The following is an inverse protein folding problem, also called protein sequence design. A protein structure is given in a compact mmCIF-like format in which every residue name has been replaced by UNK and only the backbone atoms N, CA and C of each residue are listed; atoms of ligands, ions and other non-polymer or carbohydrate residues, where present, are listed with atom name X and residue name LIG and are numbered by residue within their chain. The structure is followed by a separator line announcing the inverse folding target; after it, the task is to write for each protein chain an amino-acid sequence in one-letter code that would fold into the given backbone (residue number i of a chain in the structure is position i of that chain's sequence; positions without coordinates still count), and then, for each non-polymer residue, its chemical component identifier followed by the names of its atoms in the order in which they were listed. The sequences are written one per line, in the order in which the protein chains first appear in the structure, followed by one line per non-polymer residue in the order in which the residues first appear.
data_IF_813180175306
#
_entry.id   IF_813180175306
#
_cell.length_a   1.000
_cell.length_b   1.000
_cell.length_c   1.000
_cell.angle_alpha   90.00
_cell.angle_beta   90.00
_cell.angle_gamma   90.00
#
_symmetry.space_group_name_H-M   'P 1'
#
loop_
_entity.id
_entity.type
_entity.pdbx_description
1 polymer ?
#
# COMPACT_ATOMS: atom_id res chain seq x y z
N UNK A 1 -7.89 7.44 24.91
CA UNK A 1 -8.53 6.52 25.14
C UNK A 1 -8.36 6.32 23.23
N UNK A 2 -7.58 5.52 22.65
CA UNK A 2 -7.01 5.58 21.19
C UNK A 2 -7.96 4.82 20.75
N UNK A 3 -8.20 5.00 19.34
CA UNK A 3 -9.06 3.80 18.23
C UNK A 3 -8.68 2.96 18.12
N UNK A 4 -7.67 2.27 18.12
CA UNK A 4 -7.37 1.08 18.09
C UNK A 4 -5.51 0.66 18.79
N UNK A 5 -5.75 -0.05 19.45
CA UNK A 5 -4.13 -0.73 20.06
C UNK A 5 -4.17 -2.16 19.57
N UNK A 6 -2.82 -2.19 19.19
CA UNK A 6 -2.47 -3.21 18.90
C UNK A 6 -1.50 -3.77 20.14
N UNK A 7 -1.39 -5.00 21.09
CA UNK A 7 -1.23 -4.78 22.37
C UNK A 7 0.00 -6.41 22.07
N UNK A 8 0.89 -5.81 22.69
CA UNK A 8 1.94 -7.10 22.98
C UNK A 8 2.40 -8.07 22.26
N UNK A 9 2.70 -7.22 20.75
CA UNK A 9 3.22 -7.74 19.93
C UNK A 9 4.89 -7.58 20.13
N UNK A 10 5.82 -8.60 19.25
CA UNK A 10 7.53 -8.32 19.49
C UNK A 10 7.09 -6.86 17.67
N UNK A 11 7.43 -5.31 18.09
CA UNK A 11 7.31 -4.92 17.70
C UNK A 11 9.19 -4.82 16.97
N UNK A 12 9.21 -4.66 15.57
CA UNK A 12 10.11 -4.71 14.50
C UNK A 12 9.96 -3.48 13.93
N UNK A 13 10.93 -2.53 14.15
CA UNK A 13 10.96 -1.15 13.52
C UNK A 13 12.66 -0.96 12.93
N UNK A 14 13.20 -1.48 12.53
CA UNK A 14 14.46 -0.73 12.21
C UNK A 14 14.44 0.35 12.12
N UNK A 15 13.78 1.51 11.07
CA UNK A 15 13.41 3.30 10.88
C UNK A 15 13.69 3.87 12.18
N UNK A 16 13.17 3.32 13.74
CA UNK A 16 13.58 3.82 14.89
C UNK A 16 14.10 2.56 15.41
N UNK A 17 14.98 1.70 15.52
CA UNK A 17 15.73 0.55 16.36
C UNK A 17 15.60 0.14 16.97
N UNK A 18 14.15 -0.13 16.83
CA UNK A 18 13.19 -0.77 17.63
C UNK A 18 13.26 -2.69 17.30
N UNK A 19 13.44 -3.51 18.35
CA UNK A 19 12.88 -4.92 18.47
C UNK A 19 13.03 -5.05 19.81
N UNK A 20 11.20 -5.16 20.05
CA UNK A 20 11.11 -5.45 21.42
C UNK A 20 9.44 -5.94 21.55
N UNK A 21 9.20 -6.24 22.64
CA UNK A 21 7.56 -6.27 22.84
C UNK A 21 6.89 -4.90 23.21
N UNK A 22 6.09 -4.40 22.43
CA UNK A 22 4.91 -3.58 22.21
C UNK A 22 3.90 -3.05 22.31
N UNK A 23 3.29 -1.89 22.76
CA UNK A 23 1.86 -2.11 22.54
C UNK A 23 1.66 -0.20 22.18
N UNK A 24 1.05 -0.87 20.81
CA UNK A 24 0.69 0.79 19.66
C UNK A 24 -0.52 1.04 20.03
N UNK A 25 -0.50 2.75 19.92
CA UNK A 25 -1.64 3.10 20.00
C UNK A 25 -1.93 4.00 19.07
N UNK A 26 -3.19 3.81 18.05
CA UNK A 26 -3.88 4.22 16.28
C UNK A 26 -4.48 5.29 17.01
N UNK A 27 -4.35 6.76 16.48
CA UNK A 27 -6.11 7.44 16.37
C UNK A 27 -5.50 8.24 15.29
N UNK A 28 -6.87 7.97 14.81
CA UNK A 28 -6.91 9.05 13.15
C UNK A 28 -6.11 8.52 12.17
N UNK A 29 -6.48 7.26 12.11
CA UNK A 29 -5.13 6.54 11.52
C UNK A 29 -3.86 6.64 11.20
N UNK A 30 -3.11 7.50 12.35
CA UNK A 30 -2.30 7.61 12.50
C UNK A 30 -1.14 6.62 14.00
N UNK A 31 -0.33 6.20 13.88
CA UNK A 31 0.69 5.73 14.86
C UNK A 31 0.98 6.93 16.11
N UNK A 32 -0.20 6.78 17.09
CA UNK A 32 0.40 7.88 18.20
C UNK A 32 1.09 7.84 19.08
N UNK A 33 1.18 6.62 19.37
CA UNK A 33 1.94 5.95 20.92
C UNK A 33 2.79 4.38 20.53
N UNK A 34 3.73 4.97 20.97
CA UNK A 34 4.97 3.26 21.14
C UNK A 34 5.06 2.90 22.61
N UNK A 35 4.51 1.99 22.95
CA UNK A 35 4.53 1.99 24.60
C UNK A 35 5.02 1.05 25.26
N UNK A 36 5.87 0.29 26.34
CA UNK A 36 6.18 -0.60 26.62
C UNK A 36 5.05 -1.21 27.73
N UNK A 37 4.41 -0.25 28.08
CA UNK A 37 3.15 -0.80 29.28
C UNK A 37 1.88 -0.68 28.17
N UNK A 38 0.95 -1.85 28.96
CA UNK A 38 -0.06 -2.11 28.08
C UNK A 38 -1.20 -0.37 27.76
N UNK A 39 -2.09 -0.68 26.55
CA UNK A 39 -2.78 0.96 26.65
C UNK A 39 -4.00 0.38 26.18
N UNK A 40 -4.85 1.51 26.34
CA UNK A 40 -6.58 1.35 26.26
C UNK A 40 -6.83 2.07 25.09
N UNK A 41 -7.78 1.26 24.07
CA UNK A 41 -8.36 1.60 23.10
C UNK A 41 -9.58 1.17 22.93
N UNK A 42 -10.82 1.92 21.93
CA UNK A 42 -11.89 1.41 21.35
C UNK A 42 -11.53 0.04 20.90
N UNK A 43 -11.01 0.00 19.80
CA UNK A 43 -10.37 -1.38 19.55
C UNK A 43 -9.13 -1.92 19.93
N UNK A 44 -8.72 -3.28 20.21
CA UNK A 44 -7.76 -4.10 20.68
C UNK A 44 -7.18 -5.21 20.14
N UNK A 45 -6.38 -5.58 19.56
CA UNK A 45 -5.63 -6.62 18.27
C UNK A 45 -4.46 -6.95 19.49
N UNK A 46 -5.27 -8.53 20.14
CA UNK A 46 -3.83 -9.18 20.51
C UNK A 46 -3.00 -9.51 19.79
N UNK A 47 -1.71 -8.95 19.74
CA UNK A 47 -0.24 -9.21 19.09
C UNK A 47 0.62 -10.34 19.74
N UNK A 48 0.23 -10.95 21.00
CA UNK A 48 0.80 -11.85 21.84
C UNK A 48 1.68 -13.00 21.14
N UNK A 49 3.02 -12.96 20.93
CA UNK A 49 3.38 -13.80 20.40
C UNK A 49 3.45 -14.22 18.52
N UNK A 50 3.29 -12.32 18.39
CA UNK A 50 3.28 -11.89 16.80
C UNK A 50 4.40 -10.96 16.35
N UNK A 51 4.62 -10.95 15.23
CA UNK A 51 5.38 -9.88 15.47
C UNK A 51 4.82 -8.69 14.64
N UNK A 52 5.07 -7.59 15.11
CA UNK A 52 4.30 -6.30 14.62
C UNK A 52 5.46 -5.73 13.81
N UNK A 53 5.00 -4.92 12.67
CA UNK A 53 6.12 -4.30 11.71
C UNK A 53 5.68 -3.25 11.04
N UNK A 54 6.00 -2.68 10.60
CA UNK A 54 5.22 -1.76 9.47
C UNK A 54 4.65 -2.46 8.27
N UNK A 55 3.97 -1.80 7.36
CA UNK A 55 3.49 -2.65 6.37
C UNK A 55 4.16 -3.01 5.09
N UNK A 56 4.42 -3.62 4.55
CA UNK A 56 5.08 -3.93 3.43
C UNK A 56 4.85 -3.06 2.17
N UNK A 57 5.87 -2.52 1.79
CA UNK A 57 5.88 -1.75 -0.19
C UNK A 57 6.57 -2.66 -0.67
N UNK A 58 5.19 -3.22 -1.81
CA UNK A 58 5.59 -3.22 -3.12
C UNK A 58 6.03 -2.20 -4.13
N UNK A 59 6.89 -2.58 -4.80
CA UNK A 59 7.85 -1.65 -5.41
C UNK A 59 7.20 -1.59 -7.03
N UNK A 60 6.58 -3.64 -7.46
CA UNK A 60 7.25 -4.19 -8.69
C UNK A 60 5.23 -4.65 -9.15
N UNK A 61 4.41 -4.07 -8.78
CA UNK A 61 3.06 -4.54 -8.91
C UNK A 61 2.99 -4.30 -10.55
N UNK A 62 2.49 -5.56 -10.87
CA UNK A 62 1.48 -5.66 -12.25
C UNK A 62 0.26 -6.09 -12.67
N UNK A 63 -0.67 -5.20 -10.73
CA UNK A 63 -1.80 -6.36 -10.52
C UNK A 63 -3.05 -5.16 -10.09
N UNK A 64 -3.09 -4.05 -10.39
CA UNK A 64 -3.64 -3.03 -9.50
C UNK A 64 -5.13 -3.65 -9.80
N UNK A 65 -5.74 -4.44 -9.74
CA UNK A 65 -7.21 -4.68 -10.15
C UNK A 65 -7.56 -4.99 -8.47
N UNK A 66 -8.67 -4.90 -8.44
CA UNK A 66 -9.60 -5.71 -6.63
C UNK A 66 -8.83 -6.49 -6.17
N UNK A 67 -8.43 -7.83 -7.44
CA UNK A 67 -8.02 -9.24 -7.09
C UNK A 67 -6.47 -8.93 -6.06
N UNK A 68 -5.77 -8.05 -7.19
CA UNK A 68 -4.53 -8.07 -6.76
C UNK A 68 -4.31 -7.86 -5.44
N UNK A 69 -4.72 -6.30 -5.39
CA UNK A 69 -5.03 -5.42 -4.66
C UNK A 69 -5.30 -6.04 -2.99
N UNK A 70 -6.03 -6.75 -3.19
CA UNK A 70 -7.15 -7.92 -1.94
C UNK A 70 -6.28 -8.96 -1.84
N UNK A 71 -5.06 -9.48 -2.43
CA UNK A 71 -4.31 -10.62 -2.25
C UNK A 71 -3.02 -9.83 -1.36
N UNK A 72 -2.85 -8.72 -2.37
CA UNK A 72 -1.62 -7.57 -1.50
C UNK A 72 -1.89 -7.62 0.05
N UNK A 73 -3.11 -7.43 0.42
CA UNK A 73 -3.30 -7.23 1.72
C UNK A 73 -2.82 -8.34 2.27
N UNK A 74 -3.40 -9.75 1.85
CA UNK A 74 -3.56 -11.01 2.61
C UNK A 74 -2.14 -11.24 2.64
N UNK A 75 -0.64 -10.50 1.87
CA UNK A 75 0.62 -10.62 2.52
C UNK A 75 1.28 -9.67 2.84
N UNK A 76 0.52 -8.58 3.92
CA UNK A 76 0.88 -7.63 4.10
C UNK A 76 1.05 -6.49 3.52
N UNK A 77 1.54 -6.27 2.15
CA UNK A 77 1.71 -5.18 1.36
C UNK A 77 0.22 -4.41 2.16
N UNK A 78 1.30 -2.80 2.52
CA UNK A 78 0.21 -1.96 2.46
C UNK A 78 -0.09 -0.63 1.09
N UNK A 79 1.37 -0.64 0.88
CA UNK A 79 1.29 0.19 -0.10
C UNK A 79 1.99 -0.53 -1.48
N UNK A 80 1.58 -0.67 -2.96
CA UNK A 80 1.37 -1.24 -3.58
C UNK A 80 2.29 -0.51 -5.29
N UNK A 81 3.26 -0.36 -5.49
CA UNK A 81 3.59 0.64 -7.07
C UNK A 81 4.17 -0.13 -8.41
N UNK A 82 3.62 0.30 -9.02
CA UNK A 82 3.20 -0.30 -10.64
C UNK A 82 5.07 0.88 -10.98
N UNK A 83 6.47 0.49 -10.91
CA UNK A 83 7.58 1.22 -11.06
C UNK A 83 8.31 1.17 -12.39
N UNK A 84 8.06 -0.26 -13.04
CA UNK A 84 8.70 -0.77 -14.12
C UNK A 84 8.04 -0.92 -15.10
N UNK A 85 6.87 -1.10 -15.72
CA UNK A 85 6.22 -0.74 -17.45
C UNK A 85 5.90 0.58 -16.67
N UNK A 86 5.38 1.25 -15.93
CA UNK A 86 4.55 2.11 -15.40
C UNK A 86 3.42 2.50 -16.21
N UNK A 87 2.33 3.72 -15.70
CA UNK A 87 1.34 4.32 -16.31
C UNK A 87 1.34 5.33 -17.00
N UNK A 88 0.73 5.82 -18.06
CA UNK A 88 -0.05 6.66 -19.28
C UNK A 88 -0.93 6.56 -19.62
N UNK A 89 -1.98 7.95 -19.84
CA UNK A 89 -0.85 8.90 -18.77
C UNK A 89 -1.39 8.60 -17.41
N UNK A 90 -0.31 8.75 -16.40
CA UNK A 90 -0.09 8.39 -14.95
C UNK A 90 -1.88 8.98 -14.27
N UNK A 91 -1.95 10.11 -14.46
CA UNK A 91 -3.23 10.58 -13.95
C UNK A 91 -4.27 9.71 -14.14
N UNK A 92 -4.43 8.96 -15.26
CA UNK A 92 -5.89 7.92 -15.27
C UNK A 92 -5.82 6.84 -14.47
N UNK A 93 -4.30 6.25 -14.29
CA UNK A 93 -4.11 5.56 -12.95
C UNK A 93 -4.50 5.96 -11.87
N UNK A 94 -4.17 6.85 -11.36
CA UNK A 94 -4.76 7.61 -9.93
C UNK A 94 -6.26 7.52 -9.88
N UNK A 95 -7.04 8.00 -11.08
CA UNK A 95 -8.37 8.51 -10.77
C UNK A 95 -9.12 6.69 -11.25
N UNK A 96 -8.71 5.83 -11.35
CA UNK A 96 -9.16 4.61 -11.35
C UNK A 96 -9.05 3.78 -9.75
N UNK A 97 -8.11 4.34 -9.10
CA UNK A 97 -7.30 3.78 -8.23
C UNK A 97 -8.31 4.55 -6.39
N UNK A 98 -8.40 5.89 -6.98
CA UNK A 98 -8.82 6.56 -5.59
C UNK A 98 -10.50 5.98 -5.27
N UNK A 99 -10.56 6.38 -3.83
CA UNK A 99 -11.66 5.38 -3.43
C UNK A 99 -12.01 3.67 -3.15
N UNK A 100 -11.15 3.33 -4.26
CA UNK A 100 -11.18 1.92 -4.28
C UNK A 100 -10.64 0.92 -3.65
N UNK A 101 -8.76 1.33 -4.00
CA UNK A 101 -7.55 0.46 -3.48
C UNK A 101 -7.54 0.37 -1.90
N UNK A 102 -7.55 -0.54 -1.37
CA UNK A 102 -7.89 -1.04 0.37
C UNK A 102 -6.20 -0.77 0.63
N UNK A 103 -5.13 -0.54 -0.57
CA UNK A 103 -4.05 -0.36 0.18
C UNK A 103 -3.62 0.96 -0.71
N UNK A 104 -2.55 1.68 -0.49
CA UNK A 104 -1.58 3.24 -0.70
C UNK A 104 -1.34 2.44 -2.26
N UNK A 105 -1.44 3.38 -3.02
CA UNK A 105 -1.11 3.01 -4.67
C UNK A 105 -0.51 4.39 -5.18
N UNK A 106 0.59 3.71 -6.36
CA UNK A 106 1.30 5.09 -7.43
C UNK A 106 1.74 3.86 -8.40
N UNK A 107 2.10 4.95 -9.34
CA UNK A 107 2.69 4.22 -10.32
C UNK A 107 3.87 5.17 -10.73
N UNK A 108 4.82 5.03 -11.98
CA UNK A 108 6.11 5.70 -12.64
C UNK A 108 5.20 5.98 -13.84
N UNK A 109 5.83 6.81 -14.36
CA UNK A 109 5.22 7.43 -16.01
C UNK A 109 5.88 6.14 -17.16
N UNK A 110 4.99 5.69 -17.36
CA UNK A 110 5.63 4.39 -18.91
C UNK A 110 6.38 5.19 -19.48
N UNK A 111 7.84 4.91 -19.32
CA UNK A 111 8.52 5.46 -21.13
C UNK A 111 8.19 5.19 -21.98
N UNK A 112 7.87 3.78 -22.59
CA UNK A 112 7.47 3.49 -23.62
C UNK A 112 6.20 3.50 -24.00
N UNK A 113 5.19 3.86 -23.61
CA UNK A 113 4.05 4.46 -23.65
C UNK A 113 4.49 5.42 -24.34
N UNK A 114 4.84 6.39 -23.37
CA UNK A 114 5.09 8.04 -24.13
C UNK A 114 6.14 8.06 -25.41
N UNK A 115 7.00 7.52 -25.73
CA UNK A 115 7.51 7.33 -26.57
C UNK A 115 6.96 6.45 -27.96
N UNK A 116 6.41 5.46 -27.49
CA UNK A 116 5.22 5.17 -29.01
C UNK A 116 3.92 6.37 -29.14
N UNK A 117 3.92 7.28 -28.25
CA UNK A 117 3.01 8.28 -28.69
C UNK A 117 3.71 9.36 -28.92
N UNK A 118 4.96 9.58 -28.58
CA UNK A 118 5.72 11.00 -29.35
C UNK A 118 6.12 10.33 -30.68
N UNK A 119 7.15 9.40 -30.57
CA UNK A 119 7.71 9.12 -32.06
C UNK A 119 6.90 8.28 -33.43
N UNK A 120 5.92 7.24 -32.36
CA UNK A 120 5.16 6.73 -34.17
C UNK A 120 3.70 7.30 -33.78
N UNK A 121 3.48 8.16 -32.90
CA UNK A 121 2.03 8.73 -33.09
C UNK A 121 1.03 7.86 -32.53
N UNK A 122 1.48 6.63 -31.96
CA UNK A 122 0.62 5.15 -31.28
C UNK A 122 0.19 5.64 -29.97
N UNK A 123 -1.20 5.46 -30.12
CA UNK A 123 -1.56 5.31 -28.39
C UNK A 123 -1.40 4.17 -27.77
N UNK A 124 -0.48 3.38 -27.39
CA UNK A 124 -0.06 2.67 -26.59
C UNK A 124 0.15 2.59 -25.31
N UNK A 125 -1.18 2.49 -23.92
CA UNK A 125 -1.25 3.00 -22.88
C UNK A 125 -1.26 2.02 -22.22
N UNK A 126 0.33 2.12 -21.47
CA UNK A 126 0.15 1.06 -19.96
C UNK A 126 -0.27 1.16 -19.14
N UNK A 127 -0.46 0.08 -18.47
CA UNK A 127 -1.73 -0.61 -17.50
C UNK A 127 -3.20 0.24 -17.68
N UNK A 128 -3.29 1.06 -18.58
CA UNK A 128 -4.24 2.19 -19.01
C UNK A 128 -5.07 1.51 -19.86
N UNK A 129 -6.27 1.11 -20.55
CA UNK A 129 -7.28 1.04 -21.35
C UNK A 129 -8.60 1.99 -21.63
N UNK A 130 -8.41 2.62 -22.83
CA UNK A 130 -9.65 3.64 -22.60
C UNK A 130 -9.88 4.10 -21.30
N UNK A 131 -9.03 5.05 -21.03
CA UNK A 131 -8.80 6.14 -19.70
C UNK A 131 -9.30 5.39 -18.40
N UNK A 132 -9.38 3.61 -18.36
CA UNK A 132 -9.70 2.86 -17.04
C UNK A 132 -8.06 2.11 -16.91
N UNK A 133 -8.34 1.24 -15.63
CA UNK A 133 -7.11 0.48 -15.77
C UNK A 133 -7.49 -0.70 -16.56
N UNK A 134 -6.51 -1.54 -16.98
CA UNK A 134 -6.36 -2.95 -18.01
C UNK A 134 -7.13 -3.70 -17.08
N UNK A 135 -8.49 -4.39 -17.56
CA UNK A 135 -9.30 -5.53 -17.15
C UNK A 135 -9.66 -6.83 -17.63
N UNK A 136 -9.09 -7.74 -17.77
CA UNK A 136 -9.11 -9.06 -18.18
C UNK A 136 -10.60 -9.59 -17.45
N UNK A 137 -11.99 -9.27 -17.90
CA UNK A 137 -13.26 -10.14 -17.65
C UNK A 137 -12.87 -10.79 -16.91
#
# INVERSE_FOLDING_TARGET
VYDLVVAGGRLIDPGNQVDATRHLGITGGLVTAVSERPLSGREVVDATGKVVCPGFVDLHTHTPTDLGAYLAVRSGITTALELEAGAYPTSAYAVDMVGRSPVHFGASTGHFAVRAKVIEGADEPCMVHSGRLFRPG
#
